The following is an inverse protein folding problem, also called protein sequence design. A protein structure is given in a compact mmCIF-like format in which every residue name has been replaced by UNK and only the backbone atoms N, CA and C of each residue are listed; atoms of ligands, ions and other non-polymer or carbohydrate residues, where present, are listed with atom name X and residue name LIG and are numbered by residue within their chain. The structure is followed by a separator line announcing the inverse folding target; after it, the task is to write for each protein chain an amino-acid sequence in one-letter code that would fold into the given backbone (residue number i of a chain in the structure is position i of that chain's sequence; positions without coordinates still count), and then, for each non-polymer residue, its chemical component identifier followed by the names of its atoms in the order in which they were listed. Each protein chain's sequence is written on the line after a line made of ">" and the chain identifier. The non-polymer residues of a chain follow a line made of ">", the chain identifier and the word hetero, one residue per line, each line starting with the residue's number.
data_IF_015563769237
#
_entry.id   IF_015563769237
#
_cell.length_a   1.000
_cell.length_b   1.000
_cell.length_c   1.000
_cell.angle_alpha   90.00
_cell.angle_beta   90.00
_cell.angle_gamma   90.00
#
_symmetry.space_group_name_H-M   'P 1'
#
loop_
_entity.id
_entity.type
_entity.pdbx_description
1 polymer ?
#
# COMPACT_ATOMS: atom_id res chain seq x y z
N UNK A 1 41.28 9.82 -61.00
CA UNK A 1 41.79 9.67 -59.51
C UNK A 1 40.87 10.34 -58.73
N UNK A 2 39.70 9.56 -58.13
CA UNK A 2 40.27 8.98 -56.79
C UNK A 2 40.31 9.44 -55.71
N UNK A 3 39.74 10.20 -54.81
CA UNK A 3 39.48 9.34 -53.74
C UNK A 3 37.88 9.86 -52.82
N UNK A 4 36.88 8.99 -52.99
CA UNK A 4 36.13 9.20 -51.92
C UNK A 4 36.73 9.42 -50.59
N UNK A 5 35.66 10.12 -49.75
CA UNK A 5 35.57 9.60 -48.01
C UNK A 5 34.15 9.43 -47.44
N UNK A 6 33.76 8.65 -46.68
CA UNK A 6 32.26 8.32 -46.34
C UNK A 6 32.45 8.97 -44.88
N UNK A 7 31.00 9.74 -44.74
CA UNK A 7 30.54 10.53 -43.92
C UNK A 7 30.26 8.99 -42.62
N UNK A 8 30.40 8.84 -41.75
CA UNK A 8 29.81 7.79 -40.50
C UNK A 8 28.86 8.76 -39.66
N UNK A 9 28.29 8.59 -39.94
CA UNK A 9 27.09 8.60 -38.72
C UNK A 9 27.08 8.07 -37.77
N UNK A 10 27.54 8.98 -36.49
CA UNK A 10 27.49 8.15 -35.27
C UNK A 10 26.05 8.22 -34.37
N UNK A 11 25.43 7.33 -34.53
CA UNK A 11 23.96 7.63 -33.88
C UNK A 11 24.26 7.21 -32.33
N UNK A 12 23.64 7.96 -31.48
CA UNK A 12 24.33 7.80 -30.58
C UNK A 12 23.57 6.74 -29.74
N UNK A 13 23.79 5.76 -29.05
CA UNK A 13 23.33 5.06 -28.38
C UNK A 13 23.28 5.03 -26.85
N UNK A 14 21.99 5.61 -26.18
CA UNK A 14 21.91 5.40 -24.84
C UNK A 14 20.65 4.54 -24.51
N UNK A 15 20.96 3.08 -24.66
CA UNK A 15 20.32 2.07 -23.70
C UNK A 15 20.62 2.18 -22.40
N UNK A 16 19.91 3.09 -21.40
CA UNK A 16 19.65 2.17 -20.06
C UNK A 16 19.66 0.88 -19.33
N UNK A 17 21.07 0.70 -19.16
CA UNK A 17 20.99 -1.22 -18.53
C UNK A 17 19.97 -1.07 -17.98
N UNK A 18 19.16 -1.61 -17.62
CA UNK A 18 17.93 -2.53 -17.09
C UNK A 18 19.02 -3.76 -16.13
N UNK A 19 18.95 -3.70 -15.51
CA UNK A 19 19.61 -5.14 -14.69
C UNK A 19 17.76 -6.42 -14.31
N UNK A 20 18.29 -7.03 -15.18
CA UNK A 20 17.49 -7.92 -15.33
C UNK A 20 17.99 -8.85 -14.24
N UNK A 21 17.25 -8.74 -13.04
CA UNK A 21 17.07 -10.33 -11.78
C UNK A 21 16.72 -10.96 -12.86
N UNK A 22 17.52 -12.49 -12.79
CA UNK A 22 17.09 -13.76 -13.47
C UNK A 22 17.30 -14.09 -12.20
N UNK A 23 15.68 -14.57 -11.69
CA UNK A 23 15.17 -15.21 -11.13
C UNK A 23 14.88 -16.96 -11.78
N UNK A 24 15.80 -18.07 -11.16
CA UNK A 24 15.52 -19.17 -11.89
C UNK A 24 14.28 -20.29 -11.22
N UNK A 25 13.33 -19.35 -12.12
CA UNK A 25 12.14 -20.57 -11.88
C UNK A 25 12.32 -21.26 -13.13
N UNK A 26 12.65 -23.32 -12.40
CA UNK A 26 12.36 -23.62 -13.16
C UNK A 26 11.45 -24.20 -13.76
N UNK A 27 10.92 -24.46 -15.13
CA UNK A 27 10.09 -24.80 -15.88
C UNK A 27 8.78 -23.34 -16.03
N UNK A 28 9.67 -22.50 -16.75
CA UNK A 28 8.34 -22.05 -17.32
C UNK A 28 8.93 -21.87 -18.46
N UNK A 29 7.63 -21.76 -19.81
CA UNK A 29 8.34 -21.71 -21.10
C UNK A 29 8.48 -20.02 -21.44
N UNK A 30 9.30 -19.44 -21.80
CA UNK A 30 9.41 -17.93 -21.67
C UNK A 30 8.87 -17.63 -23.15
N UNK A 31 7.45 -17.19 -22.26
CA UNK A 31 6.38 -15.95 -22.74
C UNK A 31 7.31 -14.76 -23.19
N UNK A 32 7.69 -14.48 -24.67
CA UNK A 32 8.14 -13.50 -25.09
C UNK A 32 7.22 -12.22 -23.89
N UNK A 33 7.77 -11.69 -23.25
CA UNK A 33 7.42 -10.43 -22.46
C UNK A 33 7.20 -9.67 -22.94
N UNK A 34 5.80 -9.12 -23.26
CA UNK A 34 5.10 -7.60 -23.50
C UNK A 34 5.74 -6.90 -22.92
N UNK A 35 6.85 -6.07 -23.59
CA UNK A 35 7.58 -5.12 -22.98
C UNK A 35 7.00 -3.49 -22.59
N UNK A 36 6.83 -2.95 -22.36
CA UNK A 36 6.12 -1.82 -22.15
C UNK A 36 6.50 -0.76 -23.06
N UNK A 37 5.67 -0.19 -23.83
CA UNK A 37 6.29 1.36 -24.21
C UNK A 37 6.68 2.71 -23.57
N UNK A 38 6.73 3.39 -24.23
CA UNK A 38 6.99 4.63 -23.59
C UNK A 38 6.13 4.87 -22.96
N UNK A 39 4.82 4.98 -22.87
CA UNK A 39 3.55 5.33 -22.28
C UNK A 39 3.06 4.72 -21.23
N UNK A 40 3.38 3.22 -21.70
CA UNK A 40 2.91 2.65 -20.28
C UNK A 40 4.13 2.98 -19.25
N UNK A 41 5.82 2.94 -19.67
CA UNK A 41 6.37 3.45 -18.78
C UNK A 41 6.56 4.48 -17.73
N UNK A 42 5.69 5.72 -18.61
CA UNK A 42 5.27 6.93 -17.99
C UNK A 42 4.11 6.76 -16.91
N UNK A 43 3.19 5.52 -17.54
CA UNK A 43 2.07 5.83 -16.65
C UNK A 43 2.75 5.05 -15.18
N UNK A 44 3.20 3.77 -15.59
CA UNK A 44 3.56 2.97 -14.72
C UNK A 44 4.33 3.98 -13.51
N UNK A 45 5.34 4.81 -13.23
CA UNK A 45 6.26 5.24 -12.89
C UNK A 45 5.87 6.28 -12.71
N UNK A 46 5.30 7.14 -13.13
CA UNK A 46 3.73 8.17 -12.42
C UNK A 46 2.96 7.59 -11.31
N UNK A 47 2.40 6.54 -11.64
CA UNK A 47 1.37 5.47 -10.23
C UNK A 47 2.51 5.24 -9.38
N UNK A 48 3.34 4.92 -9.48
CA UNK A 48 4.67 4.41 -8.64
C UNK A 48 4.75 5.24 -7.80
N UNK A 49 5.79 6.81 -8.30
CA UNK A 49 6.50 7.72 -7.50
C UNK A 49 4.85 8.90 -6.56
N UNK A 50 3.87 8.67 -7.39
CA UNK A 50 2.77 9.22 -6.73
C UNK A 50 2.36 8.89 -5.41
N UNK A 51 2.26 7.27 -5.68
CA UNK A 51 1.57 6.25 -4.25
C UNK A 51 2.62 6.37 -3.16
N UNK A 52 3.95 6.64 -3.59
CA UNK A 52 4.97 6.25 -2.59
C UNK A 52 5.22 7.78 -1.99
N UNK A 53 5.05 9.06 -2.74
CA UNK A 53 5.00 10.30 -2.52
C UNK A 53 3.52 10.65 -1.39
N UNK A 54 2.73 10.10 -1.81
CA UNK A 54 1.32 10.46 -1.47
C UNK A 54 1.42 9.57 0.13
N UNK A 55 1.72 8.73 0.56
CA UNK A 55 1.21 8.24 1.42
C UNK A 55 2.64 8.23 3.11
N UNK A 56 3.74 8.84 2.20
CA UNK A 56 4.91 9.57 3.36
C UNK A 56 5.09 10.64 3.35
N UNK A 57 3.47 11.64 2.56
CA UNK A 57 3.24 12.82 2.96
C UNK A 57 2.30 12.58 4.04
N UNK A 58 1.21 11.89 3.66
CA UNK A 58 0.15 11.18 5.09
C UNK A 58 0.53 11.04 6.54
N UNK A 59 1.59 10.20 6.11
CA UNK A 59 2.41 9.47 7.53
C UNK A 59 2.99 10.54 8.25
N UNK A 60 4.01 11.37 7.38
CA UNK A 60 4.57 12.95 8.03
C UNK A 60 3.85 13.86 8.48
N UNK A 61 2.96 14.27 8.18
CA UNK A 61 1.79 14.63 8.63
C UNK A 61 1.33 14.42 10.06
N UNK A 62 0.75 13.30 10.08
CA UNK A 62 0.09 12.69 10.81
C UNK A 62 1.09 12.57 12.16
N UNK A 63 2.26 12.21 12.20
CA UNK A 63 3.15 12.08 13.31
C UNK A 63 3.72 13.04 13.77
N UNK A 64 4.00 14.21 12.90
CA UNK A 64 4.17 15.66 13.09
C UNK A 64 3.09 16.11 14.16
N UNK A 65 2.08 16.13 13.71
CA UNK A 65 1.13 16.92 14.54
C UNK A 65 0.73 16.17 15.69
N UNK A 66 0.31 14.49 15.60
CA UNK A 66 -0.15 13.61 16.53
C UNK A 66 0.05 12.66 17.42
N UNK A 67 1.96 12.27 16.39
CA UNK A 67 2.28 11.59 17.19
C UNK A 67 2.46 9.54 16.50
N UNK A 68 1.13 9.85 15.91
CA UNK A 68 0.93 8.34 15.28
C UNK A 68 1.33 8.27 13.43
N UNK A 69 1.49 7.17 13.02
CA UNK A 69 1.61 7.23 11.52
C UNK A 69 0.85 6.78 10.88
N UNK A 70 0.44 6.85 9.94
CA UNK A 70 -0.60 6.71 8.60
C UNK A 70 -1.02 5.58 9.10
N UNK A 71 -0.32 3.97 9.07
CA UNK A 71 -0.51 2.75 8.97
C UNK A 71 -1.46 2.20 10.90
N UNK A 72 -1.04 3.47 11.46
CA UNK A 72 -1.49 3.57 12.66
C UNK A 72 -2.93 4.19 13.10
N UNK A 73 -3.31 4.80 11.90
CA UNK A 73 -4.26 6.42 11.97
C UNK A 73 -5.59 4.84 11.40
N UNK A 74 -4.59 3.98 10.22
CA UNK A 74 -5.81 3.02 9.91
C UNK A 74 -6.28 1.92 10.47
N UNK A 75 -5.43 1.60 11.07
CA UNK A 75 -5.78 0.53 12.17
C UNK A 75 -6.82 0.69 13.29
N UNK A 76 -6.47 2.27 14.11
CA UNK A 76 -7.76 2.92 14.80
C UNK A 76 -8.80 3.15 13.78
N UNK A 77 -8.71 3.49 12.79
CA UNK A 77 -10.29 3.85 12.09
C UNK A 77 -11.04 2.47 11.72
N UNK A 78 -10.38 1.27 11.54
CA UNK A 78 -10.82 0.23 10.99
C UNK A 78 -11.71 -0.49 12.46
N UNK A 79 -10.98 -0.25 13.28
CA UNK A 79 -11.28 -0.88 14.82
C UNK A 79 -12.50 0.04 14.91
N UNK A 80 -12.77 1.22 14.77
CA UNK A 80 -13.87 2.24 15.00
C UNK A 80 -14.88 2.48 14.49
N UNK A 81 -14.66 1.56 13.16
CA UNK A 81 -15.68 1.34 12.18
C UNK A 81 -16.28 -0.32 12.80
N UNK A 82 -15.39 -1.47 13.16
CA UNK A 82 -15.91 -2.37 13.40
C UNK A 82 -17.15 -2.50 14.53
N UNK A 83 -17.76 -3.42 14.77
CA UNK A 83 -18.91 -3.67 15.58
C UNK A 83 -18.30 -3.65 16.61
N UNK A 84 -18.24 -3.37 17.52
CA UNK A 84 -17.68 -3.34 19.17
C UNK A 84 -16.45 -2.36 19.33
N UNK A 85 -16.15 -2.19 18.37
CA UNK A 85 -14.62 -1.51 18.20
C UNK A 85 -13.67 -2.47 17.91
N UNK A 86 -13.68 -4.04 17.95
CA UNK A 86 -12.89 -5.10 18.24
C UNK A 86 -12.98 -5.74 16.41
N UNK A 87 -11.87 -6.37 16.31
CA UNK A 87 -11.86 -6.91 14.92
C UNK A 87 -10.53 -8.32 15.84
N UNK A 88 -10.88 -9.55 14.73
CA UNK A 88 -9.68 -10.24 14.94
C UNK A 88 -8.58 -10.23 14.47
N UNK A 89 -7.57 -10.27 15.03
CA UNK A 89 -5.80 -9.95 14.45
C UNK A 89 -5.56 -10.62 13.11
N UNK A 90 -6.59 -11.69 12.49
CA UNK A 90 -6.22 -12.14 11.29
C UNK A 90 -7.17 -11.13 10.17
N UNK A 91 -8.88 -10.58 10.75
CA UNK A 91 -9.37 -9.87 9.77
C UNK A 91 -8.24 -8.43 10.05
N UNK A 92 -8.17 -8.15 10.78
CA UNK A 92 -7.34 -6.42 10.70
C UNK A 92 -5.95 -6.29 9.99
N UNK A 93 -5.65 -7.80 9.71
CA UNK A 93 -4.72 -7.67 8.51
C UNK A 93 -4.89 -7.78 7.75
N UNK A 94 -6.40 -8.12 6.92
CA UNK A 94 -6.28 -8.23 5.84
C UNK A 94 -7.18 -7.20 5.27
N UNK A 95 -7.92 -6.14 6.60
CA UNK A 95 -8.48 -4.62 6.17
C UNK A 95 -6.99 -3.56 6.08
N UNK A 96 -6.03 -3.61 6.64
CA UNK A 96 -4.99 -3.11 6.92
C UNK A 96 -4.15 -2.93 6.28
N UNK A 97 -3.91 -3.89 4.93
CA UNK A 97 -3.08 -4.44 4.42
C UNK A 97 -1.59 -4.76 4.19
N UNK A 98 -1.43 -5.03 5.78
CA UNK A 98 -0.20 -5.26 6.26
C UNK A 98 0.06 -6.81 6.61
N UNK A 99 1.18 -7.56 6.32
CA UNK A 99 1.63 -9.02 7.13
C UNK A 99 0.96 -8.99 8.21
N UNK A 100 0.77 -10.22 8.70
CA UNK A 100 0.34 -10.69 9.81
C UNK A 100 1.34 -10.44 11.00
N UNK A 101 2.71 -10.73 10.52
CA UNK A 101 3.62 -10.23 11.55
C UNK A 101 3.65 -8.51 12.09
N UNK A 102 3.75 -7.60 10.67
CA UNK A 102 3.58 -5.78 10.76
C UNK A 102 2.42 -5.51 11.42
N UNK A 103 1.54 -6.06 11.79
CA UNK A 103 0.22 -6.02 12.18
C UNK A 103 0.43 -5.96 13.80
N UNK A 104 1.16 -7.20 14.37
CA UNK A 104 1.56 -7.86 15.61
C UNK A 104 1.97 -6.32 15.98
N UNK A 105 3.60 -6.56 15.46
CA UNK A 105 4.19 -5.35 16.20
C UNK A 105 3.70 -3.99 16.13
N UNK A 106 2.64 -3.64 15.33
CA UNK A 106 1.98 -2.07 15.39
C UNK A 106 0.81 -2.43 16.76
N UNK A 107 0.21 -3.10 16.45
CA UNK A 107 -0.91 -3.31 17.86
C UNK A 107 -0.08 -3.55 19.00
N UNK A 108 0.95 -4.09 19.17
CA UNK A 108 1.30 -4.14 20.41
C UNK A 108 2.17 -2.50 20.55
N UNK A 109 2.68 -1.65 19.93
CA UNK A 109 3.08 -0.34 20.66
C UNK A 109 1.90 0.57 20.89
N UNK A 110 0.60 0.75 19.60
CA UNK A 110 -0.45 0.91 20.05
C UNK A 110 -1.58 0.14 21.45
N UNK A 111 -1.34 -0.64 21.85
CA UNK A 111 -1.56 -1.44 23.18
C UNK A 111 -0.42 -0.48 24.04
N UNK A 112 1.12 -0.64 24.28
CA UNK A 112 1.55 -0.13 24.76
C UNK A 112 1.12 1.40 24.89
N UNK A 113 0.74 2.24 24.48
CA UNK A 113 0.61 3.25 24.21
C UNK A 113 -1.04 4.02 24.89
N UNK A 114 -1.80 2.57 25.04
CA UNK A 114 -3.34 2.61 25.74
C UNK A 114 -4.21 2.75 24.77
N UNK A 115 -3.89 3.31 23.42
CA UNK A 115 -4.90 3.52 22.51
C UNK A 115 -5.70 1.75 22.00
N UNK A 116 -4.99 0.78 22.27
CA UNK A 116 -6.05 -0.52 21.95
C UNK A 116 -5.58 -1.59 22.97
N UNK A 117 -6.76 -2.36 22.80
CA UNK A 117 -6.02 -3.33 23.95
C UNK A 117 -6.45 -5.00 23.23
N UNK A 118 -5.59 -5.59 23.52
CA UNK A 118 -5.84 -7.22 23.14
C UNK A 118 -6.32 -8.04 24.36
N UNK A 119 -7.21 -8.63 23.66
CA UNK A 119 -8.53 -9.69 24.24
C UNK A 119 -8.33 -10.88 23.33
N UNK A 120 -8.40 -12.08 24.26
CA UNK A 120 -8.42 -13.64 23.93
C UNK A 120 -9.66 -13.50 23.33
N UNK A 121 -9.60 -14.49 22.26
CA UNK A 121 -11.07 -14.87 21.89
C UNK A 121 -12.01 -15.96 22.63
N UNK A 122 -12.90 -15.48 23.05
CA UNK A 122 -13.60 -16.44 23.92
C UNK A 122 -14.15 -18.37 23.66
N UNK A 123 -14.22 -17.93 22.34
CA UNK A 123 -14.42 -18.98 21.44
C UNK A 123 -13.19 -19.82 20.60
N UNK A 124 -12.45 -19.11 20.80
CA UNK A 124 -11.04 -19.87 20.00
C UNK A 124 -9.48 -18.99 20.99
N UNK A 125 -9.14 -19.94 21.66
CA UNK A 125 -7.96 -19.79 22.35
C UNK A 125 -6.70 -19.85 21.57
N UNK A 126 -6.70 -19.52 20.08
CA UNK A 126 -5.65 -18.93 19.37
C UNK A 126 -5.61 -17.91 19.13
N UNK A 127 -7.13 -17.71 19.02
CA UNK A 127 -7.40 -16.39 18.53
C UNK A 127 -7.47 -15.10 19.40
N UNK A 128 -6.80 -13.78 18.97
CA UNK A 128 -6.79 -12.29 19.83
C UNK A 128 -7.29 -11.77 18.96
N UNK A 129 -8.10 -10.62 19.93
CA UNK A 129 -8.85 -9.74 19.27
C UNK A 129 -7.77 -8.12 18.94
N UNK A 130 -7.78 -7.18 18.89
CA UNK A 130 -7.42 -6.07 18.99
C UNK A 130 -8.70 -4.98 19.25
N UNK A 131 -8.94 -4.20 20.18
CA UNK A 131 -10.02 -3.52 20.71
C UNK A 131 -9.73 -2.26 21.01
N UNK A 132 -10.54 -0.91 20.63
CA UNK A 132 -10.37 0.24 20.34
C UNK A 132 -10.31 0.42 21.73
N UNK A 133 -9.41 1.46 22.16
CA UNK A 133 -9.87 1.82 23.77
C UNK A 133 -10.40 3.47 23.60
N UNK A 134 -11.03 3.75 24.48
CA UNK A 134 -11.82 5.40 24.66
C UNK A 134 -10.73 6.21 24.50
N UNK A 135 -9.43 6.32 24.63
CA UNK A 135 -8.47 7.01 24.87
C UNK A 135 -7.80 6.82 22.81
N UNK A 136 -7.89 5.32 21.91
CA UNK A 136 -7.64 5.41 21.05
C UNK A 136 -8.63 6.18 20.17
N UNK A 137 -10.20 6.02 20.38
CA UNK A 137 -11.19 6.94 20.11
C UNK A 137 -10.94 8.54 19.60
N UNK A 138 -10.62 8.75 20.85
CA UNK A 138 -10.13 9.95 21.03
C UNK A 138 -9.07 10.88 20.15
N UNK A 139 -7.69 9.79 20.09
CA UNK A 139 -6.91 10.05 18.97
C UNK A 139 -7.30 9.90 17.66
N UNK A 140 -8.29 9.15 17.14
CA UNK A 140 -8.79 8.97 16.15
C UNK A 140 -9.58 10.25 15.45
N UNK A 141 -9.91 10.49 16.61
CA UNK A 141 -11.37 12.23 16.34
C UNK A 141 -10.16 13.22 16.17
N UNK A 142 -8.99 13.55 17.02
CA UNK A 142 -8.18 14.42 17.20
C UNK A 142 -7.56 14.53 15.52
N UNK A 143 -7.15 13.15 14.79
CA UNK A 143 -6.17 13.09 13.89
C UNK A 143 -7.07 13.00 12.37
N UNK A 144 -8.34 12.69 12.79
CA UNK A 144 -9.12 12.56 11.46
C UNK A 144 -8.93 13.93 10.60
N UNK A 145 -8.93 15.06 10.88
CA UNK A 145 -8.99 16.39 10.24
C UNK A 145 -7.90 16.91 9.71
N UNK A 146 -6.76 15.88 9.78
CA UNK A 146 -5.34 16.29 9.69
C UNK A 146 -5.29 15.24 8.56
N UNK A 147 -5.59 14.25 8.75
CA UNK A 147 -6.12 12.86 7.60
C UNK A 147 -6.48 13.35 6.41
N UNK A 148 -7.88 13.85 6.89
CA UNK A 148 -8.89 14.26 5.99
C UNK A 148 -8.34 15.48 4.54
N UNK A 149 -7.65 16.49 5.54
CA UNK A 149 -6.98 17.49 4.74
C UNK A 149 -5.93 17.47 3.76
N UNK A 150 -5.00 16.16 4.11
CA UNK A 150 -4.25 15.48 3.39
C UNK A 150 -4.39 14.88 2.37
N UNK A 151 -5.72 13.73 2.71
CA UNK A 151 -6.28 13.24 1.36
C UNK A 151 -6.84 14.33 0.52
N UNK A 152 -7.61 15.11 0.84
CA UNK A 152 -8.41 16.18 0.12
C UNK A 152 -6.94 17.09 -0.89
N UNK A 153 -5.91 17.72 -0.03
CA UNK A 153 -4.48 18.20 -1.02
C UNK A 153 -3.84 17.39 -1.80
N UNK A 154 -3.96 16.21 -1.55
CA UNK A 154 -2.83 15.35 -2.09
C UNK A 154 -4.03 14.17 -3.04
N UNK A 155 -5.24 13.56 -3.60
CA UNK A 155 -6.10 12.91 -3.97
C UNK A 155 -7.29 13.64 -4.16
N UNK A 156 -7.76 14.10 -3.35
CA UNK A 156 -9.18 14.83 -3.91
C UNK A 156 -9.28 16.44 -4.76
N UNK A 157 -8.66 17.08 -4.53
CA UNK A 157 -8.45 18.67 -4.92
C UNK A 157 -7.98 18.41 -6.08
N UNK A 158 -6.60 17.87 -6.30
CA UNK A 158 -5.92 17.75 -7.83
C UNK A 158 -6.83 17.42 -8.34
N UNK A 159 -7.62 16.37 -8.55
CA UNK A 159 -8.27 15.60 -9.14
C UNK A 159 -9.93 16.53 -9.87
N UNK A 160 -10.24 16.35 -10.63
CA UNK A 160 -11.57 16.84 -10.95
C UNK A 160 -12.43 15.32 -10.98
N UNK A 161 -13.94 15.35 -10.52
CA UNK A 161 -15.16 14.00 -10.55
C UNK A 161 -14.52 13.53 -11.47
N UNK A 162 -14.82 13.47 -12.61
CA UNK A 162 -14.87 12.69 -13.96
C UNK A 162 -13.42 11.71 -13.69
N UNK A 163 -12.01 12.70 -13.32
CA UNK A 163 -11.49 11.33 -13.36
C UNK A 163 -11.07 10.73 -11.97
N UNK A 164 -11.50 11.83 -10.94
CA UNK A 164 -11.58 10.47 -9.53
C UNK A 164 -12.40 9.39 -9.85
N UNK A 165 -13.98 9.39 -10.57
CA UNK A 165 -14.72 8.80 -10.86
C UNK A 165 -14.23 7.39 -12.14
N UNK A 166 -13.33 7.84 -12.98
CA UNK A 166 -12.39 6.74 -13.86
C UNK A 166 -11.47 5.93 -13.32
N UNK A 167 -10.99 6.92 -12.01
CA UNK A 167 -10.37 6.19 -11.22
C UNK A 167 -10.77 5.03 -10.27
N UNK A 168 -11.87 5.02 -9.78
CA UNK A 168 -12.38 3.84 -9.38
C UNK A 168 -13.12 2.77 -9.84
N UNK A 169 -13.62 3.39 -11.65
CA UNK A 169 -13.80 2.27 -12.59
C UNK A 169 -13.08 1.52 -13.16
N UNK A 170 -11.78 2.09 -13.33
CA UNK A 170 -10.51 1.20 -14.26
C UNK A 170 -9.94 0.50 -13.12
N UNK A 171 -9.85 0.93 -11.74
CA UNK A 171 -8.81 0.30 -10.70
C UNK A 171 -9.78 -0.65 -9.24
N UNK A 172 -10.98 -0.35 -9.70
CA UNK A 172 -12.07 -1.62 -8.29
C UNK A 172 -11.71 -3.08 -8.71
N UNK A 173 -11.51 -3.17 -10.53
CA UNK A 173 -11.54 -4.59 -10.52
C UNK A 173 -10.55 -5.28 -10.42
N UNK A 174 -9.20 -4.41 -10.85
CA UNK A 174 -7.84 -5.08 -10.78
C UNK A 174 -7.01 -5.00 -9.33
N UNK A 175 -8.26 -3.96 -8.20
CA UNK A 175 -7.75 -4.10 -6.73
C UNK A 175 -8.57 -5.34 -6.41
N UNK A 176 -9.70 -6.07 -6.40
CA UNK A 176 -10.64 -6.71 -6.31
C UNK A 176 -9.75 -8.70 -6.73
N UNK A 177 -9.13 -8.38 -7.78
CA UNK A 177 -8.41 -9.39 -8.44
C UNK A 177 -6.82 -9.52 -7.38
N UNK A 178 -6.30 -8.54 -7.38
CA UNK A 178 -4.82 -8.12 -6.66
C UNK A 178 -5.24 -8.83 -5.05
N UNK A 179 -6.53 -8.69 -4.51
CA UNK A 179 -6.64 -9.06 -3.18
C UNK A 179 -7.16 -10.61 -3.28
N UNK A 180 -7.71 -11.07 -3.84
CA UNK A 180 -7.81 -12.46 -4.35
C UNK A 180 -6.76 -13.46 -4.87
N UNK A 181 -5.34 -12.42 -5.61
CA UNK A 181 -4.42 -13.37 -5.18
C UNK A 181 -3.36 -13.39 -4.03
N UNK A 182 -3.85 -12.98 -2.75
CA UNK A 182 -3.33 -12.55 -1.35
C UNK A 182 -1.96 -12.11 -1.44
N UNK A 183 -2.04 -10.66 -1.39
CA UNK A 183 -1.29 -9.76 -1.40
C UNK A 183 -0.55 -10.66 0.10
N UNK A 184 -1.31 -11.18 0.90
CA UNK A 184 -0.88 -11.41 2.91
C UNK A 184 -0.90 -12.43 2.91
N UNK A 185 -1.52 -13.77 2.17
CA UNK A 185 -1.71 -15.25 2.60
C UNK A 185 -0.29 -15.68 2.31
N UNK A 186 0.82 -15.67 2.69
CA UNK A 186 1.60 -16.02 2.84
C UNK A 186 2.19 -16.84 4.40
N UNK A 187 0.81 -18.08 4.30
CA UNK A 187 0.79 -18.78 5.31
C UNK A 187 0.27 -19.94 5.04
N UNK A 188 0.98 -20.91 4.64
CA UNK A 188 0.61 -21.98 4.71
C UNK A 188 -0.07 -22.43 5.28
N UNK A 189 -1.08 -23.43 4.76
CA UNK A 189 -2.28 -24.47 5.58
C UNK A 189 -1.25 -25.64 5.14
N UNK A 190 -0.50 -25.81 6.07
CA UNK A 190 0.47 -27.55 6.07
C UNK A 190 0.74 -27.61 7.40
N UNK A 191 -0.38 -28.19 7.85
CA UNK A 191 -0.10 -28.70 9.59
C UNK A 191 -1.31 -29.04 10.46
#
# INVERSE_FOLDING_TARGET
>A
MEVGAGGRSEASRGHGRIVAYAVEVSDTRLVDPRWLDADDQRAWRTLLRYSVLMLDRLDDELRSVHGIGLADYEILAQLAEAPGRALRMSELANLALVSRSRLTHRVDRLADAGLVRREPCPTDRRGMFAVLSDEGLQMLEEAAPTHVAGVRRYVVDPLDATTRRALVDELEDVVTELDKGGLVTGCDERG
#
